data_IF_248067871334
#
_entry.id   IF_248067871334
#
_cell.length_a   1.000
_cell.length_b   1.000
_cell.length_c   1.000
_cell.angle_alpha   90.00
_cell.angle_beta   90.00
_cell.angle_gamma   90.00
#
_symmetry.space_group_name_H-M   'P 1'
#
loop_
_entity.id
_entity.type
_entity.pdbx_description
1 polymer ?
#
# COMPACT_ATOMS: atom_id res chain seq x y z
N UNK A 1 14.07 3.67 -42.14
CA UNK A 1 13.51 2.55 -40.70
C UNK A 1 12.98 4.57 -39.79
N UNK A 2 11.99 4.36 -39.12
CA UNK A 2 11.96 5.49 -38.34
C UNK A 2 13.82 5.69 -36.89
N UNK A 3 13.99 7.06 -36.94
CA UNK A 3 15.06 6.96 -36.39
C UNK A 3 14.76 7.17 -34.67
N UNK A 4 13.80 7.08 -34.87
CA UNK A 4 13.19 6.61 -32.86
C UNK A 4 13.59 4.82 -32.88
N UNK A 5 13.48 3.92 -33.84
CA UNK A 5 13.76 2.50 -33.98
C UNK A 5 15.14 2.25 -33.38
N UNK A 6 16.04 3.25 -33.67
CA UNK A 6 17.22 3.06 -33.49
C UNK A 6 18.16 3.29 -31.96
N UNK A 7 16.79 3.79 -31.16
CA UNK A 7 17.45 4.10 -29.56
C UNK A 7 16.16 3.13 -28.98
N UNK A 8 15.48 1.74 -29.36
CA UNK A 8 15.08 0.75 -28.60
C UNK A 8 15.89 -0.10 -28.47
N UNK A 9 16.19 -0.39 -26.97
CA UNK A 9 16.71 -0.72 -26.05
C UNK A 9 15.85 -2.42 -26.39
N UNK A 10 16.08 -3.46 -27.03
CA UNK A 10 15.87 -4.78 -27.20
C UNK A 10 16.33 -5.59 -25.96
N UNK A 11 15.56 -5.81 -24.83
CA UNK A 11 15.54 -6.96 -23.54
C UNK A 11 14.74 -8.14 -23.55
N UNK A 12 14.97 -8.90 -23.45
CA UNK A 12 14.24 -10.43 -23.22
C UNK A 12 13.10 -10.46 -22.41
N UNK A 13 12.37 -10.29 -22.40
CA UNK A 13 10.39 -10.36 -21.62
C UNK A 13 10.81 -10.68 -20.09
N UNK A 14 11.61 -11.79 -20.01
CA UNK A 14 12.23 -12.19 -18.54
C UNK A 14 13.31 -11.34 -18.08
N UNK A 15 14.00 -10.36 -18.77
CA UNK A 15 14.95 -9.46 -18.20
C UNK A 15 14.37 -8.00 -17.98
N UNK A 16 13.05 -7.65 -18.38
CA UNK A 16 12.71 -6.30 -18.44
C UNK A 16 12.53 -5.60 -16.88
N UNK A 17 11.90 -6.22 -16.37
CA UNK A 17 12.01 -5.86 -14.58
C UNK A 17 13.45 -5.87 -14.11
N UNK A 18 14.42 -7.23 -14.83
CA UNK A 18 15.51 -6.80 -13.38
C UNK A 18 16.56 -5.58 -14.80
N UNK A 19 16.32 -5.35 -15.75
CA UNK A 19 16.76 -4.10 -16.08
C UNK A 19 16.26 -3.10 -15.62
N UNK A 20 14.98 -2.82 -15.43
CA UNK A 20 14.32 -1.71 -15.12
C UNK A 20 14.54 -1.25 -13.39
N UNK A 21 15.14 -2.40 -12.73
CA UNK A 21 15.65 -2.81 -11.12
C UNK A 21 17.17 -1.70 -11.23
N UNK A 22 17.71 -2.39 -11.94
CA UNK A 22 19.59 -2.02 -12.37
C UNK A 22 19.20 0.04 -12.83
N UNK A 23 18.59 0.23 -13.66
CA UNK A 23 17.87 1.55 -14.11
C UNK A 23 17.73 2.48 -12.74
N UNK A 24 16.66 1.77 -11.81
CA UNK A 24 16.41 2.61 -10.69
C UNK A 24 17.25 2.51 -9.24
N UNK A 25 18.60 1.61 -9.71
CA UNK A 25 19.77 1.33 -8.78
C UNK A 25 20.61 2.81 -9.20
N UNK A 26 21.21 2.49 -10.32
CA UNK A 26 22.04 3.66 -10.63
C UNK A 26 21.15 5.11 -10.76
N UNK A 27 19.93 5.27 -11.22
CA UNK A 27 19.19 6.93 -11.10
C UNK A 27 19.64 7.20 -9.26
N UNK A 28 19.25 6.33 -8.57
CA UNK A 28 19.23 6.41 -6.70
C UNK A 28 20.70 6.92 -7.05
N UNK A 29 21.76 6.37 -7.15
CA UNK A 29 22.94 6.71 -6.85
C UNK A 29 23.69 8.13 -7.28
N UNK A 30 23.28 8.33 -8.39
CA UNK A 30 23.61 9.13 -9.06
C UNK A 30 22.50 10.60 -8.50
N UNK A 31 21.50 10.63 -7.89
CA UNK A 31 20.84 11.47 -7.40
C UNK A 31 21.77 11.04 -5.66
N UNK A 32 23.01 10.46 -5.29
CA UNK A 32 23.57 10.70 -3.89
C UNK A 32 22.30 9.86 -3.25
N UNK A 33 21.30 9.34 -3.23
CA UNK A 33 20.10 8.97 -2.70
C UNK A 33 20.76 7.31 -2.24
N UNK A 34 20.55 6.94 -1.01
CA UNK A 34 21.02 5.82 0.05
C UNK A 34 20.01 5.03 0.74
N UNK A 35 19.44 4.05 0.56
CA UNK A 35 17.69 4.03 1.02
C UNK A 35 18.60 2.79 1.75
N UNK A 36 17.83 2.49 2.96
CA UNK A 36 18.26 1.28 4.17
C UNK A 36 17.58 0.28 3.23
N UNK A 37 18.93 -0.86 3.80
CA UNK A 37 19.08 -2.18 3.00
C UNK A 37 17.48 -2.80 3.10
N UNK A 38 17.13 -2.76 4.65
CA UNK A 38 14.87 -3.55 4.32
C UNK A 38 14.73 -3.20 3.73
N UNK A 39 14.10 -1.44 3.51
CA UNK A 39 13.25 -0.54 2.69
C UNK A 39 13.28 -0.57 1.14
N UNK A 40 14.76 -0.87 0.85
CA UNK A 40 15.24 -0.88 -0.64
C UNK A 40 14.52 -1.30 -1.44
N UNK A 41 13.80 -2.98 -1.01
CA UNK A 41 13.37 -3.60 -2.42
C UNK A 41 12.12 -2.94 -2.32
N UNK A 42 11.33 -2.41 -1.25
CA UNK A 42 9.67 -2.02 -1.92
C UNK A 42 9.82 -0.71 -1.95
N UNK A 43 10.65 0.10 -1.96
CA UNK A 43 10.70 1.92 -1.94
C UNK A 43 11.01 1.63 -4.00
N UNK A 44 12.12 0.65 -4.23
CA UNK A 44 12.52 0.38 -5.46
C UNK A 44 11.31 -0.24 -6.31
N UNK A 45 10.63 -1.15 -5.67
CA UNK A 45 9.17 -1.49 -6.29
C UNK A 45 8.25 -0.58 -6.56
N UNK A 46 8.07 0.46 -5.13
CA UNK A 46 7.09 1.41 -5.62
C UNK A 46 7.66 2.56 -6.76
N UNK A 47 8.98 3.09 -6.93
CA UNK A 47 9.52 3.70 -7.38
C UNK A 47 9.06 3.01 -9.32
N UNK A 48 9.50 1.66 -9.43
CA UNK A 48 9.21 0.79 -10.80
C UNK A 48 7.57 1.19 -10.77
N UNK A 49 6.26 0.99 -9.84
CA UNK A 49 5.42 1.28 -10.86
C UNK A 49 4.63 2.58 -10.82
N UNK A 50 5.88 3.61 -10.42
CA UNK A 50 5.28 4.75 -10.44
C UNK A 50 6.39 6.13 -11.39
N UNK A 51 7.42 5.36 -12.05
CA UNK A 51 8.30 6.34 -12.60
C UNK A 51 8.55 7.29 -11.59
N UNK A 52 8.63 7.69 -10.61
CA UNK A 52 8.32 8.79 -9.62
C UNK A 52 9.88 8.51 -8.47
N UNK A 53 10.70 9.08 -8.06
CA UNK A 53 12.22 9.14 -7.47
C UNK A 53 11.40 9.40 -5.51
N UNK A 54 10.45 10.70 -6.22
CA UNK A 54 10.45 11.54 -4.75
C UNK A 54 9.87 10.07 -3.53
N UNK A 55 9.53 9.07 -3.68
CA UNK A 55 9.15 7.93 -3.00
C UNK A 55 10.11 7.74 -2.69
N UNK A 56 11.70 7.53 -3.00
CA UNK A 56 13.00 7.76 -1.84
C UNK A 56 12.92 8.47 -0.58
N UNK A 57 12.19 9.80 -1.03
CA UNK A 57 12.46 10.66 -0.17
C UNK A 57 11.12 10.87 1.07
N UNK A 58 9.95 10.12 0.14
CA UNK A 58 8.54 10.32 1.05
C UNK A 58 8.11 8.69 1.84
N UNK A 59 8.87 8.08 1.26
CA UNK A 59 8.29 6.81 2.17
C UNK A 59 8.86 6.51 3.93
N UNK A 60 8.00 6.16 4.25
CA UNK A 60 8.27 6.24 5.53
C UNK A 60 7.72 4.99 6.27
N UNK A 61 8.57 4.31 7.35
CA UNK A 61 8.64 2.94 7.48
C UNK A 61 8.49 2.68 9.39
N UNK A 62 7.73 2.61 9.91
CA UNK A 62 7.60 1.93 11.38
C UNK A 62 9.10 0.85 11.53
N UNK A 63 9.67 0.87 12.90
CA UNK A 63 10.67 0.15 12.89
C UNK A 63 10.57 -0.77 12.73
N UNK A 64 11.00 -1.76 11.66
CA UNK A 64 11.16 -3.10 11.54
C UNK A 64 9.68 -3.55 10.43
N UNK A 65 9.40 -2.33 9.82
CA UNK A 65 8.22 -2.72 9.27
C UNK A 65 7.88 -3.84 8.41
N UNK A 66 9.38 -3.69 7.31
CA UNK A 66 9.61 -5.05 5.91
C UNK A 66 9.32 -6.18 6.52
N UNK A 67 10.21 -6.46 7.70
CA UNK A 67 10.12 -7.62 8.84
C UNK A 67 8.73 -8.55 8.82
N UNK A 68 8.38 -7.03 9.41
CA UNK A 68 6.84 -7.82 9.94
C UNK A 68 5.72 -8.01 9.18
N UNK A 69 5.81 -7.64 8.08
CA UNK A 69 4.89 -7.27 7.31
C UNK A 69 5.40 -8.84 6.71
N UNK A 70 6.13 -9.28 6.18
CA UNK A 70 6.74 -10.45 5.67
C UNK A 70 6.32 -11.77 6.55
N UNK A 71 6.85 -11.42 8.06
CA UNK A 71 5.88 -12.50 9.02
C UNK A 71 4.79 -12.39 9.16
N UNK A 72 3.81 -11.52 9.31
CA UNK A 72 2.39 -11.51 8.78
C UNK A 72 2.19 -12.16 7.88
N UNK A 73 2.78 -12.12 6.61
CA UNK A 73 1.91 -12.59 5.60
C UNK A 73 2.53 -14.16 5.41
N UNK A 74 3.99 -14.66 5.56
CA UNK A 74 4.07 -15.79 6.10
C UNK A 74 2.99 -16.67 7.26
N UNK A 75 2.80 -16.28 7.69
CA UNK A 75 1.52 -16.59 9.10
C UNK A 75 0.27 -16.68 8.65
N UNK A 76 -0.48 -16.40 7.09
CA UNK A 76 -1.35 -16.30 6.66
C UNK A 76 -2.46 -14.92 6.86
N UNK A 77 -1.87 -14.27 7.92
CA UNK A 77 -2.17 -12.72 7.59
C UNK A 77 -3.44 -12.42 6.33
N UNK A 78 -4.67 -11.80 6.46
CA UNK A 78 -5.08 -11.62 5.74
C UNK A 78 -5.04 -10.03 5.08
N UNK A 79 -5.14 -9.73 3.86
CA UNK A 79 -5.11 -8.05 3.47
C UNK A 79 -6.74 -7.43 2.98
N UNK A 80 -6.73 -6.43 3.53
CA UNK A 80 -7.96 -5.54 2.67
C UNK A 80 -7.35 -4.45 2.70
N UNK A 81 -7.91 -4.01 1.37
CA UNK A 81 -7.92 -2.74 0.31
C UNK A 81 -8.53 -2.08 0.62
N UNK A 82 -8.20 -0.67 0.03
CA UNK A 82 -9.91 0.21 0.30
C UNK A 82 -10.10 0.69 -1.40
N UNK A 83 -9.67 -0.06 -2.23
CA UNK A 83 -9.82 -0.37 -3.94
C UNK A 83 -10.19 -1.54 -4.40
N UNK A 84 -11.43 -2.30 -5.20
CA UNK A 84 -11.02 -3.17 -5.73
C UNK A 84 -9.83 -3.17 -6.84
N UNK A 85 -8.98 -2.01 -7.37
CA UNK A 85 -7.88 -1.79 -8.26
C UNK A 85 -6.61 -2.54 -7.34
N UNK A 86 -6.48 -1.61 -6.11
CA UNK A 86 -5.47 -2.27 -5.48
C UNK A 86 -5.45 -3.96 -5.39
N UNK A 87 -7.17 -3.97 -4.71
CA UNK A 87 -7.20 -5.54 -4.72
C UNK A 87 -6.59 -6.55 -5.92
N UNK A 88 -6.97 -6.25 -7.10
CA UNK A 88 -6.96 -6.85 -8.80
C UNK A 88 -5.63 -6.66 -8.76
N UNK A 89 -4.12 -5.44 -8.19
CA UNK A 89 -3.24 -5.73 -8.11
C UNK A 89 -2.08 -6.36 -7.50
N UNK A 90 -3.03 -7.30 -6.36
CA UNK A 90 -2.31 -8.20 -4.87
C UNK A 90 -1.93 -9.60 -5.87
N UNK A 91 -1.47 -10.32 -6.19
CA UNK A 91 -0.58 -11.48 -6.28
C UNK A 91 -1.58 -12.12 -5.06
N UNK A 92 -2.99 -12.48 -5.48
CA UNK A 92 -3.97 -13.41 -5.18
C UNK A 92 -3.48 -14.75 -4.60
N UNK A 93 -2.87 -15.60 -5.86
CA UNK A 93 -2.19 -16.99 -5.80
C UNK A 93 -1.05 -17.16 -4.98
N UNK A 94 -0.16 -16.45 -4.91
CA UNK A 94 1.09 -16.19 -3.88
C UNK A 94 0.82 -15.96 -2.67
N UNK A 95 -0.31 -14.97 -2.29
CA UNK A 95 -1.09 -14.70 -1.06
C UNK A 95 -1.65 -15.91 -0.33
N UNK A 96 -2.03 -16.83 -1.03
CA UNK A 96 -2.81 -18.29 -0.91
C UNK A 96 -2.09 -19.25 -0.66
N UNK A 97 -0.69 -19.30 -1.22
CA UNK A 97 0.15 -20.22 -0.24
C UNK A 97 0.18 -19.94 0.81
N UNK A 98 0.20 -18.72 1.34
CA UNK A 98 0.72 -18.61 2.96
C UNK A 98 -0.52 -18.42 3.94
N UNK A 99 -1.97 -19.09 3.19
CA UNK A 99 -3.08 -18.98 3.73
C UNK A 99 -3.95 -17.62 3.60
N UNK A 100 -3.23 -16.93 3.41
CA UNK A 100 -3.60 -15.44 3.56
C UNK A 100 -5.57 -15.37 2.08
N UNK A 101 -5.89 -13.81 2.58
CA UNK A 101 -6.98 -13.56 1.46
C UNK A 101 -6.50 -12.21 1.28
N UNK A 102 -7.19 -11.53 0.60
CA UNK A 102 -7.36 -10.19 -0.33
C UNK A 102 -9.13 -10.02 -0.39
N UNK A 103 -8.98 -8.95 0.63
CA UNK A 103 -11.03 -8.50 0.71
C UNK A 103 -11.06 -7.14 0.09
N UNK A 104 -11.96 -6.72 -0.36
CA UNK A 104 -12.12 -5.10 -0.54
C UNK A 104 -14.10 -5.24 -0.42
N UNK A 105 -14.28 -4.74 0.28
CA UNK A 105 -15.60 -4.73 0.78
C UNK A 105 -16.30 -3.24 0.50
N UNK A 106 -15.56 -2.45 -0.31
CA UNK A 106 -16.07 -1.17 -0.76
C UNK A 106 -17.18 -1.10 -2.17
N UNK A 107 -17.47 -2.82 -3.07
CA UNK A 107 -18.21 -2.59 -3.58
C UNK A 107 -19.83 -3.56 -3.09
N UNK A 108 -19.69 -3.94 -1.87
CA UNK A 108 -21.24 -4.72 -1.38
C UNK A 108 -21.97 -3.89 -0.78
N UNK A 109 -23.09 -4.30 -0.85
CA UNK A 109 -24.02 -3.46 -1.22
C UNK A 109 -24.79 -3.47 0.36
N UNK A 110 -24.90 -4.17 1.35
CA UNK A 110 -24.70 -3.79 2.68
C UNK A 110 -23.97 -2.50 2.88
N UNK A 111 -22.97 -2.39 2.66
CA UNK A 111 -21.79 -1.70 2.72
C UNK A 111 -22.09 -0.46 2.13
N UNK A 112 -22.77 -0.22 0.96
CA UNK A 112 -23.27 0.76 0.27
C UNK A 112 -24.89 1.21 0.94
N UNK A 113 -25.35 0.37 1.53
CA UNK A 113 -26.87 0.90 2.45
C UNK A 113 -26.92 1.14 3.89
N UNK A 114 -25.43 0.63 4.74
CA UNK A 114 -25.22 1.11 5.72
C UNK A 114 -24.58 2.46 5.89
N UNK A 115 -23.55 2.69 4.93
CA UNK A 115 -22.51 4.16 4.64
C UNK A 115 -23.77 5.03 4.05
N UNK A 116 -24.60 4.84 3.09
CA UNK A 116 -26.03 5.94 2.95
C UNK A 116 -26.53 6.33 4.17
N UNK A 117 -27.44 5.04 5.03
CA UNK A 117 -28.31 5.02 6.45
C UNK A 117 -27.48 6.08 7.26
N UNK A 118 -26.12 5.89 7.53
CA UNK A 118 -25.16 6.68 8.42
C UNK A 118 -24.71 7.99 7.76
N UNK A 119 -24.92 8.51 6.52
CA UNK A 119 -24.51 9.32 6.01
C UNK A 119 -22.73 9.48 6.31
N UNK A 120 -22.35 8.73 6.43
CA UNK A 120 -20.74 8.25 6.48
C UNK A 120 -20.36 7.83 4.77
N UNK A 121 -18.42 7.25 4.84
CA UNK A 121 -18.31 7.11 3.59
C UNK A 121 -18.22 5.62 3.58
N UNK A 122 -18.24 4.72 2.27
CA UNK A 122 -18.44 3.10 2.13
C UNK A 122 -16.44 2.65 2.85
N UNK A 123 -16.03 3.41 2.69
CA UNK A 123 -14.63 3.54 3.25
C UNK A 123 -14.37 3.13 4.61
N UNK A 124 -15.33 4.23 5.53
CA UNK A 124 -15.56 4.01 6.86
C UNK A 124 -16.18 2.78 7.25
N UNK A 125 -17.20 2.15 6.72
CA UNK A 125 -17.87 1.48 6.93
C UNK A 125 -16.93 0.00 6.29
N UNK A 126 -16.43 0.28 5.23
CA UNK A 126 -15.13 -1.15 5.01
C UNK A 126 -14.36 -1.63 6.06
N UNK A 127 -13.95 -0.50 6.72
CA UNK A 127 -12.94 -0.36 7.75
C UNK A 127 -13.82 -1.06 8.79
N UNK A 128 -14.57 -0.98 8.80
CA UNK A 128 -15.49 -1.45 10.49
C UNK A 128 -15.51 -2.83 10.09
N UNK A 129 -16.66 -2.84 9.26
CA UNK A 129 -16.46 -4.17 8.60
C UNK A 129 -15.12 -5.42 8.43
N UNK A 130 -14.23 -4.84 7.98
CA UNK A 130 -12.71 -5.11 7.95
C UNK A 130 -12.24 -5.81 9.53
N UNK A 131 -12.56 -5.05 10.75
CA UNK A 131 -11.94 -5.06 11.89
C UNK A 131 -12.53 -6.09 13.08
N UNK A 132 -13.81 -6.89 11.94
CA UNK A 132 -14.57 -7.94 13.03
C UNK A 132 -13.85 -9.39 12.05
N UNK A 133 -12.60 -9.19 11.01
CA UNK A 133 -12.11 -10.53 10.65
C UNK A 133 -11.19 -11.26 11.53
N UNK A 134 -11.77 -12.27 11.92
CA UNK A 134 -10.95 -13.26 13.23
C UNK A 134 -9.58 -13.55 12.28
N UNK A 135 -8.75 -12.79 12.14
CA UNK A 135 -7.21 -12.95 11.61
C UNK A 135 -6.41 -11.86 11.48
N UNK A 136 -5.13 -11.95 12.25
CA UNK A 136 -4.58 -10.50 11.71
C UNK A 136 -4.60 -10.08 10.23
N UNK A 137 -4.83 -8.57 10.25
CA UNK A 137 -5.12 -7.73 9.22
C UNK A 137 -4.42 -7.15 8.60
N UNK A 138 -3.17 -6.58 7.44
CA UNK A 138 -2.69 -5.76 6.85
C UNK A 138 -3.79 -5.27 5.99
N UNK A 139 -4.11 -3.64 6.67
CA UNK A 139 -4.87 -2.90 5.44
C UNK A 139 -3.80 -1.90 4.77
N UNK A 140 -4.29 -1.98 3.56
CA UNK A 140 -3.61 -1.39 2.28
C UNK A 140 -4.32 -0.32 1.41
N UNK A 141 -4.19 0.56 2.09
CA UNK A 141 -5.40 2.51 1.91
C UNK A 141 -4.42 2.72 0.87
N UNK A 142 -4.83 2.81 -0.49
CA UNK A 142 -4.58 3.68 -1.70
C UNK A 142 -4.85 4.63 -2.25
N UNK A 143 -5.98 4.94 -1.84
CA UNK A 143 -7.25 6.16 -2.10
C UNK A 143 -7.74 6.73 -1.57
N UNK A 144 -8.77 6.13 -0.09
CA UNK A 144 -9.54 6.79 0.61
C UNK A 144 -8.81 6.94 2.00
N UNK A 145 -8.42 8.23 2.18
CA UNK A 145 -8.16 9.02 3.63
C UNK A 145 -8.94 9.03 4.60
N UNK A 146 -10.55 8.63 4.12
CA UNK A 146 -10.87 8.60 5.37
C UNK A 146 -10.54 7.35 5.53
N UNK A 147 -10.58 6.04 5.08
CA UNK A 147 -10.05 4.63 5.19
C UNK A 147 -8.97 4.98 6.57
N UNK A 148 -8.09 5.49 6.56
CA UNK A 148 -7.25 5.63 7.55
C UNK A 148 -7.52 6.35 8.50
N UNK A 149 -8.55 7.82 8.73
CA UNK A 149 -9.13 7.90 9.77
C UNK A 149 -10.20 7.00 10.89
N UNK A 150 -10.69 6.12 9.98
CA UNK A 150 -11.66 5.08 10.46
C UNK A 150 -11.07 4.05 11.09
N UNK A 151 -9.87 3.57 10.67
CA UNK A 151 -8.91 3.11 11.16
C UNK A 151 -8.30 3.39 12.70
N UNK A 152 -8.09 4.92 12.39
CA UNK A 152 -7.55 5.27 13.69
C UNK A 152 -8.42 5.63 14.38
N UNK A 153 -9.79 6.26 14.55
CA UNK A 153 -10.71 6.25 15.34
C UNK A 153 -11.00 4.95 16.11
N UNK A 154 -11.10 3.61 15.30
CA UNK A 154 -11.44 2.38 15.69
C UNK A 154 -10.60 1.99 17.00
N UNK A 155 -9.27 2.62 16.76
CA UNK A 155 -8.52 2.31 17.63
C UNK A 155 -7.90 3.68 19.25
N UNK A 156 -8.50 4.68 18.65
CA UNK A 156 -8.96 5.47 19.77
C UNK A 156 -10.60 4.63 20.52
N UNK A 157 -11.41 4.40 20.05
CA UNK A 157 -12.61 4.02 20.74
C UNK A 157 -12.23 2.67 20.72
N UNK A 158 -11.52 1.56 20.76
CA UNK A 158 -11.71 0.19 21.82
C UNK A 158 -10.16 -0.22 21.67
N UNK A 159 -9.35 -1.29 22.33
CA UNK A 159 -8.39 -2.08 22.36
C UNK A 159 -8.04 -2.34 20.90
N UNK A 160 -9.24 -2.57 20.35
CA UNK A 160 -8.96 -3.36 18.70
C UNK A 160 -7.75 -2.51 17.90
N UNK A 161 -6.83 -3.04 17.57
CA UNK A 161 -5.59 -2.68 16.27
C UNK A 161 -5.28 -3.56 15.35
N UNK A 162 -5.10 -3.17 14.19
CA UNK A 162 -4.87 -3.47 13.09
C UNK A 162 -3.35 -4.30 13.21
N UNK A 163 -2.81 -5.30 12.46
CA UNK A 163 -1.52 -6.21 12.23
C UNK A 163 -0.49 -5.20 11.61
N UNK A 164 -1.35 -4.32 10.59
CA UNK A 164 0.00 -3.24 9.99
C UNK A 164 -1.27 -2.42 9.12
N UNK A 165 -0.62 -1.50 8.63
CA UNK A 165 -1.33 -0.61 8.05
C UNK A 165 -0.20 0.04 6.78
N UNK A 166 -0.61 -0.29 5.73
CA UNK A 166 -0.20 0.57 4.18
C UNK A 166 -0.79 1.79 3.67
N UNK A 167 -0.26 3.10 4.34
CA UNK A 167 -0.90 4.07 4.42
C UNK A 167 -0.44 4.72 3.06
N UNK A 168 -0.99 4.97 1.57
CA UNK A 168 -0.59 5.54 0.94
C UNK A 168 -1.72 6.09 -0.21
N UNK A 169 -2.89 6.36 -0.05
CA UNK A 169 -3.37 7.20 -0.25
C UNK A 169 -3.23 8.20 -1.14
N UNK A 170 -3.48 8.52 -2.47
CA UNK A 170 -3.39 9.76 -3.57
C UNK A 170 -4.14 10.80 -3.14
N UNK A 171 -4.15 11.25 -2.97
CA UNK A 171 -5.49 13.13 -3.12
C UNK A 171 -5.14 14.22 -2.56
N UNK A 172 -6.06 14.98 -2.38
CA UNK A 172 -5.76 16.66 -1.91
C UNK A 172 -6.63 16.84 -1.08
N UNK A 173 -7.59 16.46 -0.31
CA UNK A 173 -8.63 16.52 0.84
C UNK A 173 -8.16 15.51 1.74
N UNK A 174 -7.63 15.98 2.69
CA UNK A 174 -7.61 15.23 3.78
C UNK A 174 -6.41 13.96 3.85
N UNK A 175 -6.12 14.00 2.78
CA UNK A 175 -4.78 12.59 2.55
C UNK A 175 -3.31 12.79 3.40
N UNK A 176 -3.10 14.57 3.24
CA UNK A 176 -1.60 14.57 4.48
C UNK A 176 -2.05 14.46 5.82
N UNK A 177 -3.16 14.41 6.30
CA UNK A 177 -3.91 14.83 7.60
C UNK A 177 -3.98 13.25 7.69
N UNK A 178 -4.85 12.52 7.29
CA UNK A 178 -4.71 11.17 7.28
C UNK A 178 -3.60 10.47 7.79
N UNK A 179 -2.32 10.63 7.01
CA UNK A 179 -1.18 9.80 6.84
C UNK A 179 -0.57 10.18 8.32
N UNK A 180 -0.42 11.60 8.88
CA UNK A 180 0.15 11.73 9.49
C UNK A 180 -0.77 11.68 11.08
N UNK A 181 -2.15 11.08 11.01
CA UNK A 181 -2.60 10.18 12.25
C UNK A 181 -2.04 8.81 12.15
N UNK A 182 -1.51 8.13 11.37
CA UNK A 182 -0.88 6.65 11.14
C UNK A 182 -0.22 6.94 11.92
N UNK A 183 0.96 7.88 11.09
CA UNK A 183 2.51 8.03 11.94
C UNK A 183 2.74 8.07 13.04
N UNK A 184 1.29 8.54 14.27
CA UNK A 184 1.34 9.04 15.44
C UNK A 184 1.06 7.97 16.69
N UNK A 185 0.64 6.96 15.33
CA UNK A 185 0.11 5.46 15.96
C UNK A 185 1.54 4.34 16.60
N UNK A 186 1.29 3.35 16.97
CA UNK A 186 2.15 2.44 17.67
C UNK A 186 1.81 0.78 16.45
N UNK A 187 1.09 1.15 15.94
CA UNK A 187 0.59 0.00 14.52
C UNK A 187 2.04 0.10 13.82
N UNK A 188 2.54 -1.06 13.32
CA UNK A 188 3.50 -1.45 12.24
C UNK A 188 2.91 -0.66 10.91
N UNK A 189 3.58 0.16 10.24
CA UNK A 189 3.31 0.82 9.27
C UNK A 189 4.60 0.98 8.14
N UNK A 190 3.61 0.99 6.84
CA UNK A 190 4.46 1.63 6.06
C UNK A 190 3.41 2.74 5.33
N UNK A 191 4.22 4.20 5.45
CA UNK A 191 3.28 5.21 4.73
C UNK A 191 3.78 6.58 3.90
N UNK A 192 3.30 6.43 2.41
CA UNK A 192 3.69 7.77 2.29
C UNK A 192 3.38 9.22 2.35
N UNK A 193 4.25 10.11 2.47
CA UNK A 193 4.10 11.10 3.30
C UNK A 193 3.72 12.22 2.26
N UNK A 194 2.59 13.52 2.55
CA UNK A 194 2.24 13.79 1.11
C UNK A 194 1.13 13.30 0.38
N UNK A 195 1.07 14.25 -1.02
CA UNK A 195 -0.60 14.14 -1.28
C UNK A 195 -0.27 12.75 -2.44
N UNK A 196 0.74 12.51 -2.79
CA UNK A 196 1.15 11.06 -3.25
C UNK A 196 0.79 10.22 -2.87
N UNK A 197 0.42 8.81 -3.90
CA UNK A 197 -0.12 7.38 -3.56
C UNK A 197 -0.63 6.93 -4.51
N UNK A 198 -1.29 6.15 -4.67
CA UNK A 198 -2.38 5.46 -5.42
C UNK A 198 -2.53 4.00 -5.11
N UNK A 199 -3.66 3.47 -5.60
CA UNK A 199 -4.27 1.72 -5.41
C UNK A 199 -2.67 0.83 -6.09
N UNK A 200 -2.33 1.54 -7.24
CA UNK A 200 -1.12 0.65 -7.78
C UNK A 200 0.26 0.62 -6.99
N UNK A 201 0.10 1.87 -6.08
CA UNK A 201 1.43 2.14 -4.97
C UNK A 201 1.21 0.62 -3.93
N UNK A 202 -0.30 0.86 -3.22
CA UNK A 202 -0.47 -0.07 -2.11
C UNK A 202 -0.81 -1.83 -2.54
N UNK A 203 -0.53 -1.78 -3.53
CA UNK A 203 -0.83 -3.20 -4.40
C UNK A 203 0.77 -3.28 -4.24
N UNK A 204 1.83 -2.52 -5.08
CA UNK A 204 3.05 -2.29 -5.17
C UNK A 204 3.88 -2.66 -3.70
N UNK A 205 3.51 -2.43 -2.75
CA UNK A 205 3.59 -2.49 -1.38
C UNK A 205 3.76 -3.77 -0.58
N UNK A 206 3.11 -4.36 -1.24
CA UNK A 206 2.39 -5.60 -0.80
C UNK A 206 2.77 -6.95 -1.48
#
# INVERSE_FOLDING_TARGET
>A
ALPILENIEYVLPGEIEKRSFAIIGEELKERGIVLPPEQEPVTKRVIHTSADFDYAKTMTYSPHAVQIAKELIAGGADIVTDTNMALAGINKKRLGEFGGTVHCFMADEDVAREAKARQVTRATVSMEHAANIDKPVIFAVGNAPTALISLYELMQKSDWRPAFIIGVPVGFVNVEAAKELILKTDVPHIVNRGRKGGSNVAAAIV
#
